data_IF_269204176891
#
_entry.id   IF_269204176891
#
_cell.length_a   1.000
_cell.length_b   1.000
_cell.length_c   1.000
_cell.angle_alpha   90.00
_cell.angle_beta   90.00
_cell.angle_gamma   90.00
#
_symmetry.space_group_name_H-M   'P 1'
#
loop_
_entity.id
_entity.type
_entity.pdbx_description
1 polymer ?
#
# COMPACT_ATOMS: atom_id res chain seq x y z
N UNK A 1 30.14 -64.97 0.31
CA UNK A 1 30.15 -63.97 -0.38
C UNK A 1 29.27 -63.00 0.01
N UNK A 2 29.65 -62.43 1.13
CA UNK A 2 29.87 -60.81 0.81
C UNK A 2 28.16 -60.21 0.56
N UNK A 3 27.53 -59.81 1.37
CA UNK A 3 27.77 -58.80 2.80
C UNK A 3 28.15 -57.77 2.54
N UNK A 4 27.26 -57.02 1.93
CA UNK A 4 27.66 -55.68 1.04
C UNK A 4 26.36 -55.14 0.87
N UNK A 5 25.31 -54.19 2.02
CA UNK A 5 24.43 -53.90 1.37
C UNK A 5 24.01 -52.87 2.38
N UNK A 6 24.64 -52.87 3.74
CA UNK A 6 24.00 -52.00 5.02
C UNK A 6 24.79 -50.71 4.87
N UNK A 7 25.87 -50.81 5.10
CA UNK A 7 26.76 -49.78 5.02
C UNK A 7 26.79 -48.82 3.88
N UNK A 8 26.41 -48.58 2.76
CA UNK A 8 25.90 -47.67 1.64
C UNK A 8 24.93 -47.22 2.01
N UNK A 9 23.62 -48.22 2.50
CA UNK A 9 22.66 -47.19 2.77
C UNK A 9 23.07 -45.96 4.22
N UNK A 10 23.74 -46.34 5.18
CA UNK A 10 24.20 -45.46 6.03
C UNK A 10 24.82 -44.32 5.91
N UNK A 11 25.96 -44.53 4.77
CA UNK A 11 26.64 -43.30 4.54
C UNK A 11 25.84 -42.48 3.49
N UNK A 12 24.75 -42.90 2.51
CA UNK A 12 23.39 -42.60 2.00
C UNK A 12 22.65 -41.50 2.65
N UNK A 13 22.36 -41.93 3.98
CA UNK A 13 21.47 -41.13 5.18
C UNK A 13 22.30 -40.36 5.68
N UNK A 14 23.70 -40.79 6.00
CA UNK A 14 24.70 -39.36 6.71
C UNK A 14 24.73 -38.29 5.58
N UNK A 15 24.98 -38.57 4.52
CA UNK A 15 25.20 -37.60 3.47
C UNK A 15 23.90 -36.59 3.22
N UNK A 16 22.50 -37.23 3.51
CA UNK A 16 21.03 -36.83 2.88
C UNK A 16 20.87 -35.63 4.74
N UNK A 17 21.63 -36.02 5.72
CA UNK A 17 21.03 -35.46 7.13
C UNK A 17 22.48 -34.69 7.50
N UNK A 18 23.72 -34.42 6.28
CA UNK A 18 24.22 -33.08 6.26
C UNK A 18 23.96 -32.09 5.12
N UNK A 19 23.50 -32.47 4.21
CA UNK A 19 22.32 -31.45 3.84
C UNK A 19 20.92 -30.25 3.57
N UNK A 20 20.79 -31.22 5.01
CA UNK A 20 19.72 -30.47 5.89
C UNK A 20 20.10 -29.36 7.22
N UNK A 21 21.66 -29.37 6.95
CA UNK A 21 22.02 -27.82 8.00
C UNK A 21 22.15 -26.10 7.28
N UNK A 22 21.76 -26.34 5.76
CA UNK A 22 21.95 -25.47 5.38
C UNK A 22 20.82 -24.25 6.02
N UNK A 23 20.46 -23.88 6.77
CA UNK A 23 19.46 -23.08 7.87
C UNK A 23 20.15 -21.59 6.93
N UNK A 24 20.25 -21.15 5.93
CA UNK A 24 20.30 -19.94 5.83
C UNK A 24 19.60 -18.88 6.60
N UNK A 25 20.47 -19.27 7.73
CA UNK A 25 19.56 -18.24 8.94
C UNK A 25 20.11 -16.54 8.52
N UNK A 26 18.50 -16.47 8.20
CA UNK A 26 17.81 -14.91 7.88
C UNK A 26 19.20 -13.98 8.57
N UNK A 27 19.75 -12.71 8.43
CA UNK A 27 20.24 -12.01 9.25
C UNK A 27 19.55 -11.56 10.75
N UNK A 28 19.82 -12.15 11.83
CA UNK A 28 19.31 -11.56 12.57
C UNK A 28 19.48 -9.82 12.79
N UNK A 29 18.33 -9.08 13.02
CA UNK A 29 18.11 -7.57 12.67
C UNK A 29 18.69 -7.60 14.34
N UNK A 30 19.66 -7.13 14.48
CA UNK A 30 20.18 -6.90 15.60
C UNK A 30 19.02 -5.92 16.53
N UNK A 31 18.44 -6.03 17.78
CA UNK A 31 17.08 -5.12 18.61
C UNK A 31 18.72 -3.57 18.65
N UNK A 32 18.58 -2.83 18.10
CA UNK A 32 19.39 -1.51 18.24
C UNK A 32 18.59 -0.97 19.70
N UNK A 33 19.04 -0.44 20.81
CA UNK A 33 18.22 -0.02 22.01
C UNK A 33 19.05 1.54 22.24
N UNK A 34 18.03 1.98 22.35
CA UNK A 34 18.10 3.54 22.82
C UNK A 34 17.61 4.44 22.06
N UNK A 35 17.11 6.48 22.46
CA UNK A 35 16.34 6.89 22.00
C UNK A 35 16.29 6.94 20.33
N UNK A 36 15.28 7.05 19.38
CA UNK A 36 15.15 7.30 18.09
C UNK A 36 15.01 8.44 17.71
N UNK A 37 14.48 9.36 18.92
CA UNK A 37 13.99 10.40 18.71
C UNK A 37 14.98 11.95 18.95
N UNK A 38 15.23 12.96 18.39
CA UNK A 38 16.35 13.53 18.86
C UNK A 38 16.12 15.22 18.11
N UNK A 39 15.63 15.93 19.57
CA UNK A 39 14.93 16.91 19.05
C UNK A 39 16.11 18.36 18.99
N UNK A 40 17.16 17.93 19.94
CA UNK A 40 18.75 19.07 19.53
C UNK A 40 18.90 18.81 17.82
N UNK A 41 18.33 18.20 17.06
CA UNK A 41 18.94 17.54 15.60
C UNK A 41 18.51 19.26 14.44
N UNK A 42 16.76 19.21 15.70
CA UNK A 42 15.43 19.93 14.83
C UNK A 42 14.71 21.02 15.70
N UNK A 43 15.44 21.52 16.40
CA UNK A 43 15.68 22.96 17.17
C UNK A 43 14.17 23.85 16.85
N UNK A 44 13.56 23.62 15.60
CA UNK A 44 12.60 24.33 15.28
C UNK A 44 11.05 23.48 15.23
N UNK A 45 11.50 22.45 15.45
CA UNK A 45 10.25 21.09 15.57
C UNK A 45 9.40 21.72 16.51
N UNK A 46 9.69 21.54 17.35
CA UNK A 46 9.39 22.38 18.96
C UNK A 46 8.10 23.61 18.78
N UNK A 47 8.32 24.39 17.37
CA UNK A 47 7.33 25.59 17.36
C UNK A 47 6.27 25.14 16.28
N UNK A 48 6.47 23.60 15.29
CA UNK A 48 5.23 22.94 14.70
C UNK A 48 4.23 22.50 15.07
N UNK A 49 3.07 23.11 15.52
CA UNK A 49 1.94 22.76 15.32
C UNK A 49 1.36 21.72 15.32
N UNK A 50 1.59 20.24 15.89
CA UNK A 50 0.70 19.19 14.74
C UNK A 50 -0.43 19.13 15.52
N UNK A 51 -1.24 18.77 14.53
CA UNK A 51 -2.92 18.76 14.80
C UNK A 51 -3.37 17.51 15.47
N UNK A 52 -3.90 17.37 16.53
CA UNK A 52 -4.27 16.57 17.45
C UNK A 52 -5.61 15.57 17.29
N UNK A 53 -5.63 14.60 17.62
CA UNK A 53 -6.66 13.29 17.38
C UNK A 53 -8.41 14.66 17.29
N UNK A 54 -8.25 14.90 17.91
CA UNK A 54 -9.70 15.88 18.07
C UNK A 54 -9.89 16.96 16.70
N UNK A 55 -8.99 17.15 16.68
CA UNK A 55 -8.53 18.56 15.13
C UNK A 55 -8.55 17.03 13.53
N UNK A 56 -8.09 16.73 14.12
CA UNK A 56 -8.16 15.64 12.40
C UNK A 56 -9.06 15.14 12.08
N UNK A 57 -9.84 14.78 13.19
CA UNK A 57 -11.69 14.05 12.82
C UNK A 57 -12.47 15.33 13.44
N UNK A 58 -12.14 16.54 13.28
CA UNK A 58 -13.16 17.75 13.66
C UNK A 58 -14.39 17.69 12.50
N UNK A 59 -15.57 17.78 13.05
CA UNK A 59 -16.91 18.07 12.00
C UNK A 59 -17.35 19.52 12.55
N UNK A 60 -17.49 20.73 11.67
CA UNK A 60 -18.25 21.35 12.12
C UNK A 60 -19.48 21.73 12.24
N UNK A 61 -20.38 22.57 11.87
CA UNK A 61 -21.62 22.95 11.90
C UNK A 61 -22.21 22.31 11.00
N UNK A 62 -21.94 23.08 9.41
CA UNK A 62 -21.73 22.56 7.90
C UNK A 62 -21.51 21.20 7.85
N UNK A 63 -20.78 20.23 8.24
CA UNK A 63 -20.42 19.05 7.59
C UNK A 63 -21.20 18.42 8.24
N UNK A 64 -21.85 18.44 9.84
CA UNK A 64 -22.89 17.60 11.03
C UNK A 64 -24.23 18.33 10.15
N UNK A 65 -24.46 19.64 9.78
CA UNK A 65 -25.95 19.18 9.26
C UNK A 65 -26.48 18.74 8.03
N UNK A 66 -25.21 19.10 7.42
CA UNK A 66 -25.00 17.85 5.83
C UNK A 66 -25.36 16.63 6.02
N UNK A 67 -25.14 15.69 7.30
CA UNK A 67 -25.32 14.48 7.36
C UNK A 67 -26.56 14.31 7.95
N UNK A 68 -26.91 15.46 9.07
CA UNK A 68 -28.16 15.23 9.33
C UNK A 68 -29.31 15.70 8.61
N UNK A 69 -29.05 16.19 7.37
CA UNK A 69 -30.12 16.68 6.08
C UNK A 69 -30.28 15.56 5.40
N UNK A 70 -28.76 14.42 5.01
CA UNK A 70 -28.93 13.49 4.01
C UNK A 70 -29.53 12.07 4.62
N UNK A 71 -29.13 12.10 6.41
CA UNK A 71 -29.59 10.48 7.04
C UNK A 71 -30.83 10.96 7.83
N UNK A 72 -30.70 12.17 8.61
CA UNK A 72 -31.37 12.01 10.17
C UNK A 72 -32.75 11.45 10.26
N UNK A 73 -33.43 11.71 8.76
CA UNK A 73 -35.01 11.59 8.64
C UNK A 73 -34.77 9.77 8.77
N UNK A 74 -33.91 9.17 8.60
CA UNK A 74 -33.75 7.40 8.21
C UNK A 74 -33.68 6.74 9.20
N UNK A 75 -34.68 6.01 9.37
CA UNK A 75 -34.31 5.18 10.54
C UNK A 75 -33.62 3.52 10.60
N UNK A 76 -33.91 3.12 9.10
CA UNK A 76 -33.29 1.92 9.00
C UNK A 76 -31.79 2.05 8.94
N UNK A 77 -30.62 1.33 9.62
CA UNK A 77 -29.35 1.27 9.40
C UNK A 77 -29.07 1.19 8.42
N UNK A 78 -29.25 0.45 7.37
CA UNK A 78 -28.62 0.07 6.03
C UNK A 78 -29.39 0.91 5.34
N UNK A 79 -30.66 1.35 5.22
CA UNK A 79 -30.32 2.53 3.68
C UNK A 79 -30.04 3.70 4.25
N UNK A 80 -29.57 4.02 6.09
CA UNK A 80 -29.14 5.60 6.27
C UNK A 80 -27.46 4.92 5.64
N UNK A 81 -26.70 3.93 6.12
CA UNK A 81 -25.50 3.03 5.37
C UNK A 81 -25.39 3.51 3.66
N UNK A 82 -25.92 3.23 2.97
CA UNK A 82 -26.40 3.14 1.46
C UNK A 82 -26.60 4.63 1.26
N UNK A 83 -27.93 5.18 1.80
CA UNK A 83 -28.03 6.82 1.50
C UNK A 83 -26.32 7.97 1.68
N UNK A 84 -26.34 7.56 2.78
CA UNK A 84 -24.66 8.25 3.34
C UNK A 84 -24.09 8.12 2.68
N UNK A 85 -23.65 6.77 2.19
CA UNK A 85 -22.20 6.04 0.93
C UNK A 85 -22.32 6.90 -0.13
N UNK A 86 -23.94 6.65 -0.94
CA UNK A 86 -24.40 7.72 -1.75
C UNK A 86 -24.24 8.63 -2.03
N UNK A 87 -24.78 9.40 -1.45
CA UNK A 87 -24.24 10.82 -1.22
C UNK A 87 -22.95 11.90 -1.11
N UNK A 88 -22.04 10.46 -0.51
CA UNK A 88 -20.43 11.23 -0.24
C UNK A 88 -20.00 11.09 -1.59
N UNK A 89 -20.14 9.95 -2.46
CA UNK A 89 -19.45 9.78 -3.71
C UNK A 89 -19.89 10.37 -4.68
N UNK A 90 -21.33 10.55 -4.65
CA UNK A 90 -22.17 12.00 -5.22
C UNK A 90 -21.42 13.45 -5.05
N UNK A 91 -21.06 13.53 -4.19
CA UNK A 91 -20.07 14.95 -4.15
C UNK A 91 -18.72 14.50 -4.22
N UNK A 92 -18.27 13.60 -4.15
CA UNK A 92 -16.83 13.77 -5.07
C UNK A 92 -16.90 13.48 -5.87
N UNK A 93 -17.69 12.92 -6.95
CA UNK A 93 -17.79 12.60 -8.28
C UNK A 93 -17.97 14.25 -9.36
N UNK A 94 -18.13 14.90 -8.52
CA UNK A 94 -18.91 16.16 -9.27
C UNK A 94 -17.68 17.35 -8.91
N UNK A 95 -17.81 17.04 -7.53
CA UNK A 95 -16.67 18.64 -6.97
C UNK A 95 -15.37 18.28 -6.06
N UNK A 96 -14.65 16.95 -6.45
CA UNK A 96 -13.71 16.79 -5.25
C UNK A 96 -12.83 16.51 -6.49
N UNK A 97 -11.25 17.35 -6.46
CA UNK A 97 -10.06 17.13 -7.12
C UNK A 97 -9.06 16.39 -6.55
N UNK A 98 -8.98 14.75 -6.74
CA UNK A 98 -8.23 14.17 -6.41
C UNK A 98 -6.66 15.09 -6.13
N UNK A 99 -5.74 15.11 -5.01
CA UNK A 99 -4.60 15.72 -4.77
C UNK A 99 -3.77 14.35 -3.97
N UNK A 100 -2.76 14.06 -4.91
CA UNK A 100 -1.57 13.15 -3.34
C UNK A 100 -1.17 13.79 -2.36
N UNK A 101 -0.92 15.52 -2.37
CA UNK A 101 -0.17 16.14 -1.76
C UNK A 101 -1.23 16.56 -0.54
N UNK A 102 -2.68 16.38 -0.53
CA UNK A 102 -3.89 16.86 0.04
C UNK A 102 -3.99 16.33 1.62
N UNK A 103 -2.81 16.22 2.34
CA UNK A 103 -2.88 15.66 3.50
C UNK A 103 -3.66 16.67 4.37
N UNK A 104 -5.16 16.60 4.62
CA UNK A 104 -6.13 17.59 5.23
C UNK A 104 -6.87 16.95 6.23
N UNK A 105 -7.31 17.78 7.00
CA UNK A 105 -8.44 17.14 8.42
C UNK A 105 -9.65 16.68 7.86
N UNK A 106 -10.61 15.73 8.31
CA UNK A 106 -12.02 15.94 8.30
C UNK A 106 -12.84 17.05 7.71
N UNK A 107 -12.29 18.26 8.33
CA UNK A 107 -12.96 19.39 7.91
C UNK A 107 -12.93 20.10 7.00
N UNK A 108 -11.78 20.28 6.58
CA UNK A 108 -10.68 20.78 5.15
C UNK A 108 -11.45 19.79 4.37
N UNK A 109 -11.04 18.80 4.33
CA UNK A 109 -11.38 17.94 3.57
C UNK A 109 -13.17 17.90 2.70
N UNK A 110 -13.59 18.31 3.92
CA UNK A 110 -15.13 18.80 3.72
C UNK A 110 -15.34 19.90 2.31
N UNK A 111 -14.40 20.94 2.82
CA UNK A 111 -14.68 22.38 2.15
C UNK A 111 -13.75 22.56 0.95
N UNK A 112 -12.65 22.04 0.86
CA UNK A 112 -11.65 23.23 0.26
C UNK A 112 -11.57 21.61 -1.22
N UNK A 113 -12.42 20.64 -1.20
CA UNK A 113 -12.87 19.84 -2.57
C UNK A 113 -11.23 19.30 -3.28
N UNK A 114 -10.44 19.40 -2.41
CA UNK A 114 -9.11 18.82 -3.02
C UNK A 114 -8.77 17.96 -2.00
N UNK A 115 -8.46 16.54 -2.01
CA UNK A 115 -7.78 15.60 -0.87
C UNK A 115 -7.44 14.38 -1.86
N UNK A 116 -6.19 13.46 -0.80
CA UNK A 116 -5.75 12.65 -1.30
C UNK A 116 -6.75 11.06 -1.00
N UNK A 117 -6.91 9.82 -0.48
CA UNK A 117 -7.25 8.95 -0.48
C UNK A 117 -7.34 9.44 1.35
N UNK A 118 -7.03 9.05 1.77
CA UNK A 118 -6.66 9.37 3.78
C UNK A 118 -7.42 10.59 4.01
N UNK A 119 -6.97 11.61 3.47
CA UNK A 119 -7.91 12.66 3.72
C UNK A 119 -9.46 12.62 3.09
N UNK A 120 -9.74 12.15 2.36
CA UNK A 120 -10.89 11.12 2.21
C UNK A 120 -11.69 10.20 2.78
N UNK A 121 -10.94 9.18 3.73
CA UNK A 121 -11.00 8.57 4.41
C UNK A 121 -11.21 8.75 6.12
N UNK A 122 -10.71 10.19 6.38
CA UNK A 122 -10.74 10.68 7.73
C UNK A 122 -12.16 11.52 7.40
N UNK A 123 -12.15 12.05 6.13
CA UNK A 123 -13.90 12.99 6.48
C UNK A 123 -14.86 12.01 5.98
N UNK A 124 -14.45 10.68 5.56
CA UNK A 124 -16.41 10.01 5.54
C UNK A 124 -16.09 9.11 6.69
N UNK A 125 -15.02 8.90 7.51
CA UNK A 125 -15.35 8.29 8.64
C UNK A 125 -16.16 9.50 9.53
N UNK A 126 -15.17 10.24 9.78
CA UNK A 126 -16.18 11.57 10.15
C UNK A 126 -17.62 11.61 10.65
N UNK A 127 -17.66 11.60 9.14
CA UNK A 127 -18.93 11.72 8.83
C UNK A 127 -20.15 10.52 9.22
N UNK A 128 -19.52 9.43 8.93
CA UNK A 128 -20.45 8.19 9.35
C UNK A 128 -20.39 7.96 10.75
N UNK A 129 -19.76 8.26 11.65
CA UNK A 129 -19.49 8.49 12.76
C UNK A 129 -20.71 9.59 13.39
N UNK A 130 -20.94 10.61 12.75
CA UNK A 130 -21.77 11.92 12.99
C UNK A 130 -23.11 11.13 12.48
N UNK A 131 -23.48 10.31 11.76
CA UNK A 131 -24.52 9.69 11.05
C UNK A 131 -24.54 7.96 12.48
N UNK A 132 -24.27 7.71 13.42
CA UNK A 132 -24.28 6.62 14.11
C UNK A 132 -23.75 5.54 13.43
N UNK A 133 -22.76 5.74 12.12
CA UNK A 133 -23.12 4.25 11.35
C UNK A 133 -21.65 3.72 12.31
N UNK A 134 -21.31 2.36 11.57
CA UNK A 134 -20.08 1.30 11.92
C UNK A 134 -18.90 1.98 10.73
N UNK A 135 -18.16 2.15 11.13
CA UNK A 135 -17.04 2.47 10.32
C UNK A 135 -15.80 1.81 10.77
N UNK A 136 -15.16 1.01 9.34
CA UNK A 136 -13.58 0.13 9.28
C UNK A 136 -12.86 1.28 8.66
N UNK A 137 -11.71 1.23 8.80
CA UNK A 137 -10.62 1.65 8.01
C UNK A 137 -9.74 0.62 7.64
N UNK A 138 -9.42 0.63 6.50
CA UNK A 138 -8.90 -0.65 5.69
C UNK A 138 -7.39 -0.49 4.89
N UNK A 139 -6.31 -1.20 5.84
CA UNK A 139 -5.10 -0.79 4.68
C UNK A 139 -5.13 -1.86 3.50
N UNK A 140 -4.94 -1.21 2.29
CA UNK A 140 -4.75 -1.77 1.16
C UNK A 140 -3.36 -2.51 1.10
N UNK A 141 -3.01 -3.69 1.44
CA UNK A 141 -1.45 -4.46 0.97
C UNK A 141 -1.37 -4.20 -0.49
N UNK A 142 -0.26 -3.42 -0.76
CA UNK A 142 -0.03 -3.16 -1.90
C UNK A 142 1.49 -3.85 -2.23
N UNK A 143 1.84 -4.06 -3.02
CA UNK A 143 2.88 -4.70 -3.43
C UNK A 143 3.97 -3.76 -3.99
N UNK A 144 5.41 -3.87 -3.44
CA UNK A 144 6.25 -2.78 -3.55
C UNK A 144 6.76 -1.93 -4.79
N UNK A 145 6.79 -2.81 -5.98
CA UNK A 145 6.49 -1.77 -7.13
C UNK A 145 5.88 -0.40 -7.73
N UNK A 146 4.94 0.17 -6.69
CA UNK A 146 4.22 1.21 -6.52
C UNK A 146 5.09 2.03 -5.50
N UNK A 147 5.89 2.38 -4.90
CA UNK A 147 6.34 2.98 -3.81
C UNK A 147 7.52 3.59 -4.41
N UNK A 148 8.31 3.61 -5.79
CA UNK A 148 9.60 3.71 -6.30
C UNK A 148 8.86 5.42 -7.22
N UNK A 149 9.24 6.38 -6.58
CA UNK A 149 9.56 7.63 -7.59
C UNK A 149 10.71 8.61 -7.44
N UNK A 150 11.83 8.52 -8.49
CA UNK A 150 13.07 9.45 -8.62
C UNK A 150 14.05 9.50 -7.77
N UNK A 151 14.11 8.38 -7.32
CA UNK A 151 15.42 7.78 -6.88
C UNK A 151 15.16 7.87 -5.05
N UNK A 152 13.90 8.35 -4.97
CA UNK A 152 13.46 8.38 -2.99
C UNK A 152 12.43 7.47 -2.92
N UNK A 153 12.06 6.59 -2.01
CA UNK A 153 11.08 5.65 -1.83
C UNK A 153 10.55 6.25 -0.57
N UNK A 154 9.52 6.88 -0.40
CA UNK A 154 9.09 7.67 0.72
C UNK A 154 7.91 6.15 1.10
N UNK A 155 7.31 5.99 1.90
CA UNK A 155 6.23 5.02 2.30
C UNK A 155 5.08 5.67 2.65
N UNK A 156 4.15 5.90 2.08
CA UNK A 156 2.75 6.84 1.76
C UNK A 156 1.96 5.54 1.70
N UNK A 157 1.61 5.04 3.06
CA UNK A 157 0.52 3.38 2.66
C UNK A 157 -1.26 4.14 1.77
N UNK A 158 -2.01 2.63 1.53
CA UNK A 158 -2.73 3.26 0.60
C UNK A 158 -4.32 2.61 1.50
N UNK A 159 -5.30 3.75 2.04
CA UNK A 159 -6.26 3.49 2.52
C UNK A 159 -7.56 3.26 2.05
N UNK A 160 -8.25 2.36 2.49
CA UNK A 160 -9.89 2.99 2.21
C UNK A 160 -11.11 2.47 3.25
N UNK A 161 -12.29 2.53 3.30
CA UNK A 161 -13.41 2.51 4.20
C UNK A 161 -13.87 1.64 3.84
N UNK A 162 -14.50 0.89 4.95
CA UNK A 162 -15.77 0.00 4.75
C UNK A 162 -16.90 0.17 6.07
N UNK A 163 -18.10 0.94 5.24
CA UNK A 163 -19.00 1.74 6.68
C UNK A 163 -20.02 0.61 6.58
N UNK A 164 -20.28 -0.04 8.18
CA UNK A 164 -21.09 -1.40 8.26
C UNK A 164 -22.23 -0.60 8.91
N UNK A 165 -23.78 -1.37 9.18
CA UNK A 165 -24.71 -1.15 10.24
C UNK A 165 -23.89 -1.22 11.24
N UNK A 166 -24.87 -0.49 12.37
CA UNK A 166 -24.48 -0.72 13.76
C UNK A 166 -25.20 -1.52 14.22
N UNK A 167 -25.13 -2.73 14.64
CA UNK A 167 -26.33 -3.45 15.16
C UNK A 167 -26.96 -3.14 16.53
N UNK A 168 -28.49 -3.17 16.43
CA UNK A 168 -29.25 -2.97 17.92
C UNK A 168 -30.42 -3.71 17.77
N UNK A 169 -30.05 -4.41 19.40
CA UNK A 169 -30.34 -5.31 20.04
C UNK A 169 -31.09 -6.78 19.44
N UNK A 170 -30.67 -7.88 19.70
CA UNK A 170 -31.31 -9.33 20.10
C UNK A 170 -32.37 -9.80 19.31
N UNK A 171 -33.08 -9.57 17.78
CA UNK A 171 -34.25 -10.09 17.73
C UNK A 171 -34.50 -9.71 16.25
N UNK A 172 -33.45 -9.53 15.66
CA UNK A 172 -33.36 -9.51 13.91
C UNK A 172 -32.09 -10.38 13.21
N UNK A 173 -32.13 -11.76 13.17
CA UNK A 173 -31.33 -12.15 12.08
C UNK A 173 -31.25 -11.42 10.73
N UNK A 174 -30.04 -10.30 10.58
CA UNK A 174 -30.23 -9.62 9.11
C UNK A 174 -28.94 -11.10 8.37
N UNK A 175 -29.46 -11.56 7.74
CA UNK A 175 -28.69 -12.93 6.97
C UNK A 175 -27.46 -12.21 5.57
N UNK A 176 -28.16 -10.76 5.80
CA UNK A 176 -27.14 -9.79 4.39
C UNK A 176 -26.12 -8.98 6.06
N UNK A 177 -25.28 -9.27 6.52
CA UNK A 177 -24.05 -8.24 6.55
C UNK A 177 -23.05 -7.43 5.11
N UNK A 178 -24.04 -6.90 4.18
CA UNK A 178 -23.51 -5.53 3.76
C UNK A 178 -23.09 -4.97 3.79
N UNK A 179 -21.51 -4.76 4.20
CA UNK A 179 -20.91 -3.37 4.28
C UNK A 179 -20.66 -2.63 3.09
N UNK A 180 -20.82 -1.51 3.02
CA UNK A 180 -20.84 -0.67 1.63
C UNK A 180 -19.25 -0.34 1.62
N UNK A 181 -18.20 -0.68 0.81
CA UNK A 181 -16.85 -0.11 0.80
C UNK A 181 -17.19 1.21 -0.15
N UNK A 182 -16.26 1.91 0.42
CA UNK A 182 -15.98 3.46 -0.18
C UNK A 182 -14.33 3.29 -0.95
N UNK A 183 -14.06 2.75 -1.75
CA UNK A 183 -12.66 3.01 -3.22
C UNK A 183 -12.81 4.38 -3.16
N UNK A 184 -11.40 5.05 -3.18
CA UNK A 184 -11.66 6.51 -3.53
C UNK A 184 -10.31 6.26 -4.67
N UNK A 185 -9.87 5.03 -4.79
CA UNK A 185 -8.67 5.09 -6.14
C UNK A 185 -9.74 4.40 -7.30
N UNK A 186 -9.78 4.83 -8.22
CA UNK A 186 -9.98 4.31 -9.73
C UNK A 186 -9.48 2.95 -10.19
N UNK A 187 -7.92 3.05 -10.01
CA UNK A 187 -7.16 1.36 -10.56
C UNK A 187 -8.18 0.13 -9.93
N UNK A 188 -8.71 0.07 -11.34
CA UNK A 188 -8.91 -1.71 -10.40
C UNK A 188 -7.92 -2.76 -10.25
N UNK A 189 -6.99 -2.29 -10.28
CA UNK A 189 -5.69 -3.76 -10.14
C UNK A 189 -6.21 -3.61 -8.07
N UNK A 190 -5.69 -2.54 -7.31
CA UNK A 190 -5.70 -2.57 -5.94
C UNK A 190 -6.87 -2.91 -5.11
N UNK A 191 -7.97 -3.28 -5.88
CA UNK A 191 -9.66 -3.92 -5.38
C UNK A 191 -9.81 -5.27 -5.17
N UNK A 192 -8.44 -5.86 -5.91
CA UNK A 192 -8.21 -7.25 -5.30
C UNK A 192 -7.19 -7.76 -3.89
N UNK A 193 -6.43 -6.38 -4.03
CA UNK A 193 -5.56 -7.08 -2.53
C UNK A 193 -5.44 -6.72 -1.60
N UNK A 194 -4.73 -7.77 -0.57
CA UNK A 194 -5.68 -7.98 0.69
C UNK A 194 -5.71 -7.04 1.15
N UNK A 195 -7.11 -7.45 2.11
CA UNK A 195 -7.15 -6.10 2.95
C UNK A 195 -7.12 -6.47 4.62
N UNK A 196 -6.44 -5.42 5.25
CA UNK A 196 -6.16 -5.34 6.91
C UNK A 196 -6.79 -4.32 7.39
N UNK A 197 -7.86 -4.76 8.42
CA UNK A 197 -8.47 -3.49 9.14
C UNK A 197 -7.78 -2.36 10.14
N UNK A 198 -7.29 -1.42 10.04
CA UNK A 198 -6.54 -0.50 10.82
C UNK A 198 -7.45 0.26 11.85
N UNK A 199 -6.81 0.31 13.25
CA UNK A 199 -6.78 0.82 13.94
C UNK A 199 -7.10 2.64 14.05
N UNK A 200 -7.78 3.51 14.26
CA UNK A 200 -7.74 5.02 14.50
C UNK A 200 -6.25 5.61 14.40
N UNK A 201 -5.51 5.08 15.51
CA UNK A 201 -3.90 5.32 15.70
C UNK A 201 -3.64 4.88 14.38
N UNK A 202 -3.05 4.25 14.26
CA UNK A 202 -2.79 3.66 12.73
C UNK A 202 -3.09 4.95 11.55
N UNK A 203 -4.04 5.09 11.49
CA UNK A 203 -4.85 6.61 10.84
C UNK A 203 -4.20 7.60 11.12
N UNK A 204 -4.11 7.85 12.22
CA UNK A 204 -3.50 9.00 12.48
C UNK A 204 -1.89 8.71 12.49
N UNK A 205 -1.43 7.78 12.94
CA UNK A 205 0.59 7.74 12.30
C UNK A 205 0.40 7.83 11.17
N UNK A 206 -0.44 7.28 9.77
CA UNK A 206 -0.18 7.33 8.58
C UNK A 206 -0.78 8.90 8.24
N UNK A 207 -1.24 9.80 9.29
CA UNK A 207 -1.87 11.18 8.65
C UNK A 207 -0.45 11.89 8.68
N UNK A 208 -0.21 11.87 10.11
CA UNK A 208 1.17 12.57 10.53
C UNK A 208 2.25 12.73 9.88
N UNK A 209 2.38 10.76 9.04
CA UNK A 209 3.73 10.51 8.60
C UNK A 209 3.48 11.30 6.65
N UNK A 210 2.34 10.97 6.53
CA UNK A 210 2.11 11.49 5.03
C UNK A 210 2.28 13.43 5.11
N UNK A 211 1.73 14.32 6.02
CA UNK A 211 2.86 15.33 6.33
C UNK A 211 4.24 15.41 6.57
N UNK A 212 4.41 14.62 7.31
CA UNK A 212 6.35 14.78 7.23
C UNK A 212 6.88 14.21 5.75
N UNK A 213 6.50 13.31 5.38
CA UNK A 213 6.63 13.00 3.69
C UNK A 213 6.51 14.29 3.01
N UNK A 214 5.66 15.28 3.05
CA UNK A 214 5.24 16.41 2.58
C UNK A 214 5.99 17.69 3.01
N UNK A 215 6.70 17.96 3.80
CA UNK A 215 7.49 18.55 4.29
C UNK A 215 9.34 18.24 3.75
N UNK A 216 9.32 16.71 4.10
CA UNK A 216 10.77 16.19 3.83
C UNK A 216 10.74 16.82 2.26
N UNK A 217 10.14 16.54 1.56
CA UNK A 217 9.90 16.81 0.22
C UNK A 217 9.88 18.23 -0.17
N UNK A 218 9.47 19.52 0.42
CA UNK A 218 9.81 20.85 0.75
C UNK A 218 11.09 21.10 1.53
N UNK A 219 11.87 20.20 1.77
CA UNK A 219 13.23 20.31 2.21
C UNK A 219 13.32 21.04 3.64
N UNK A 220 11.66 21.08 4.04
CA UNK A 220 11.65 21.75 5.45
C UNK A 220 11.54 20.26 6.71
N UNK A 221 13.18 20.24 7.10
CA UNK A 221 13.52 19.25 7.79
C UNK A 221 12.52 19.49 9.42
N UNK A 222 12.61 20.81 9.66
CA UNK A 222 12.29 20.51 11.32
C UNK A 222 10.19 20.56 11.30
N UNK A 223 9.43 20.38 10.05
CA UNK A 223 8.22 20.54 10.09
C UNK A 223 8.14 18.43 9.76
N UNK A 224 8.84 18.14 8.99
CA UNK A 224 9.47 16.44 8.75
C UNK A 224 9.40 15.77 10.21
N UNK A 225 10.46 16.59 10.74
CA UNK A 225 10.95 15.52 12.00
C UNK A 225 9.81 15.65 13.16
N UNK A 226 9.04 16.68 13.32
CA UNK A 226 7.62 16.87 14.10
C UNK A 226 6.42 16.20 13.79
N UNK A 227 6.57 15.66 12.54
CA UNK A 227 5.30 14.87 12.03
C UNK A 227 5.54 13.73 12.22
N UNK A 228 6.78 13.59 11.67
CA UNK A 228 7.50 11.43 11.77
C UNK A 228 7.40 11.14 13.49
N UNK A 229 7.69 12.58 14.30
CA UNK A 229 8.07 12.49 15.73
C UNK A 229 6.55 12.03 16.54
N UNK A 230 5.49 12.87 16.14
CA UNK A 230 4.04 12.70 16.27
C UNK A 230 3.21 11.52 15.78
N UNK A 231 4.10 10.59 14.75
CA UNK A 231 3.38 9.71 14.15
C UNK A 231 4.14 8.41 15.12
N UNK A 232 5.37 8.65 15.29
CA UNK A 232 6.08 7.55 16.62
C UNK A 232 5.63 7.73 18.03
N UNK A 233 5.04 8.54 18.67
CA UNK A 233 4.29 8.43 19.48
C UNK A 233 3.10 8.18 20.12
N UNK A 234 2.11 8.40 18.76
CA UNK A 234 0.92 7.19 18.76
C UNK A 234 1.35 6.03 18.29
N UNK A 235 2.19 5.53 17.40
CA UNK A 235 2.47 4.00 17.01
C UNK A 235 3.91 4.38 16.85
N UNK A 236 4.76 3.67 17.68
CA UNK A 236 6.06 3.36 18.24
C UNK A 236 6.85 2.54 17.23
N UNK A 237 6.41 1.15 16.59
CA UNK A 237 6.81 0.72 15.89
C UNK A 237 6.24 0.70 13.78
N UNK A 238 5.58 2.11 13.58
CA UNK A 238 5.06 2.73 12.52
C UNK A 238 6.01 2.60 11.59
N UNK A 239 6.65 1.58 10.81
CA UNK A 239 7.41 1.29 9.61
C UNK A 239 7.71 2.56 8.97
N UNK A 240 6.57 2.92 8.41
CA UNK A 240 6.40 4.00 7.26
C UNK A 240 7.08 4.73 7.80
N UNK A 241 7.01 5.87 9.24
CA UNK A 241 7.47 6.22 9.65
C UNK A 241 8.97 6.57 10.31
N UNK A 242 8.92 5.39 10.36
CA UNK A 242 10.98 4.77 11.05
C UNK A 242 11.53 4.68 9.57
N UNK A 243 11.00 4.86 8.68
CA UNK A 243 11.37 4.24 7.33
C UNK A 243 11.82 5.96 6.60
N UNK A 244 10.87 6.78 7.09
CA UNK A 244 11.36 8.16 6.28
C UNK A 244 11.80 9.12 7.53
N UNK A 245 12.00 8.90 8.67
CA UNK A 245 12.32 9.67 10.22
C UNK A 245 14.31 9.11 9.61
N UNK A 246 14.26 7.93 9.14
CA UNK A 246 15.81 7.05 8.91
C UNK A 246 16.17 8.20 7.52
N UNK A 247 14.84 8.30 6.39
CA UNK A 247 15.82 9.29 5.32
C UNK A 247 16.19 10.42 5.93
N UNK A 248 15.10 11.24 6.60
CA UNK A 248 15.44 12.25 7.33
C UNK A 248 17.44 12.66 8.22
N UNK A 249 17.32 11.60 8.58
CA UNK A 249 18.22 11.31 9.15
C UNK A 249 19.73 11.04 8.55
N UNK A 250 19.85 10.44 7.30
CA UNK A 250 20.38 9.94 6.48
C UNK A 250 21.35 11.53 5.53
N UNK A 251 19.93 12.03 5.08
CA UNK A 251 20.24 13.36 4.30
C UNK A 251 20.40 14.78 5.31
N UNK A 252 20.47 14.80 6.68
CA UNK A 252 21.00 15.34 7.73
C UNK A 252 22.46 14.88 7.88
N UNK A 253 22.86 13.53 7.84
CA UNK A 253 24.13 13.06 7.91
C UNK A 253 24.26 12.80 9.56
N UNK A 254 23.11 11.78 9.68
CA UNK A 254 23.53 11.37 11.13
C UNK A 254 23.10 9.78 10.83
N UNK A 255 23.93 9.07 10.15
CA UNK A 255 24.35 7.97 9.95
C UNK A 255 24.19 6.48 10.67
N UNK A 256 23.83 6.92 11.86
CA UNK A 256 24.11 6.06 13.24
C UNK A 256 22.97 5.92 13.88
N UNK A 257 22.12 7.08 14.02
CA UNK A 257 20.66 7.11 13.67
C UNK A 257 19.46 6.99 12.64
N UNK A 258 20.03 7.22 11.73
CA UNK A 258 19.67 6.85 10.44
C UNK A 258 19.28 4.92 10.22
N UNK A 259 20.89 4.49 10.75
CA UNK A 259 20.54 3.10 10.80
C UNK A 259 19.75 2.69 11.80
N UNK A 260 19.81 3.14 13.14
CA UNK A 260 19.23 2.70 14.35
C UNK A 260 17.72 2.37 13.88
N UNK A 261 17.22 3.65 13.20
CA UNK A 261 15.35 3.41 12.62
C UNK A 261 15.07 2.89 11.78
N UNK A 262 15.77 2.67 10.52
CA UNK A 262 15.37 1.63 9.82
C UNK A 262 16.12 0.32 10.24
N UNK A 263 16.80 -0.34 11.24
CA UNK A 263 16.70 -1.60 12.00
C UNK A 263 15.64 -1.68 12.89
N UNK A 264 14.84 -0.82 13.34
CA UNK A 264 13.82 -0.98 14.07
C UNK A 264 12.57 -1.41 12.91
N UNK A 265 12.61 -0.23 11.88
CA UNK A 265 11.41 -0.62 11.08
C UNK A 265 11.57 -2.35 10.38
N UNK A 266 13.03 -2.54 10.26
CA UNK A 266 12.98 -3.81 9.72
C UNK A 266 12.73 -5.51 11.37
N UNK A 267 12.82 -4.24 12.58
CA UNK A 267 12.69 -5.48 13.45
C UNK A 267 10.89 -5.53 13.58
N UNK A 268 10.34 -4.63 12.95
CA UNK A 268 8.29 -4.57 13.37
C UNK A 268 8.00 -5.51 11.73
N UNK A 269 8.92 -5.26 10.72
CA UNK A 269 8.55 -5.49 9.56
C UNK A 269 9.39 -6.05 8.90
N UNK A 270 10.24 -7.30 8.93
CA UNK A 270 11.04 -8.02 8.24
C UNK A 270 11.47 -8.35 6.99
N UNK A 271 9.92 -7.78 6.02
CA UNK A 271 10.14 -8.26 4.78
C UNK A 271 9.55 -6.58 4.10
N UNK A 272 9.98 -5.66 5.03
CA UNK A 272 9.78 -4.24 4.61
C UNK A 272 10.88 -4.35 3.47
N UNK A 273 10.74 -3.98 1.73
CA UNK A 273 11.92 -4.10 0.86
C UNK A 273 12.10 -2.70 0.81
N UNK A 274 11.07 -1.39 1.09
CA UNK A 274 11.52 -0.21 0.95
C UNK A 274 12.59 -0.11 2.15
N UNK A 275 12.41 -0.33 3.56
CA UNK A 275 13.57 -0.27 4.49
C UNK A 275 14.47 -0.90 4.47
N UNK A 276 14.88 -1.93 3.63
CA UNK A 276 16.17 -2.94 3.77
C UNK A 276 16.68 -2.14 2.25
N UNK A 277 16.10 -1.64 1.03
CA UNK A 277 16.61 -0.83 0.16
C UNK A 277 17.55 1.10 0.72
N UNK A 278 16.98 1.14 1.75
CA UNK A 278 17.12 2.47 2.29
C UNK A 278 18.06 2.53 3.11
N UNK A 279 18.35 1.09 3.90
CA UNK A 279 19.58 0.89 4.81
C UNK A 279 20.71 0.32 3.81
N UNK A 280 20.73 -0.23 2.62
CA UNK A 280 21.37 -0.53 1.52
C UNK A 280 22.20 0.62 0.52
N UNK A 281 21.58 1.91 0.79
CA UNK A 281 21.54 3.19 -0.06
C UNK A 281 22.38 4.11 1.72
N UNK A 282 21.58 3.60 2.67
CA UNK A 282 22.93 4.23 3.76
C UNK A 282 24.10 3.70 4.36
N UNK A 283 23.94 2.45 3.69
CA UNK A 283 25.73 1.63 3.65
C UNK A 283 26.71 1.94 2.71
N UNK A 284 25.43 2.80 1.64
CA UNK A 284 26.66 3.42 0.13
C UNK A 284 26.82 4.52 1.12
N UNK A 285 26.25 5.41 1.56
CA UNK A 285 27.04 6.75 1.77
C UNK A 285 27.77 6.54 3.00
N UNK A 286 27.68 5.84 4.20
CA UNK A 286 28.57 5.04 4.80
C UNK A 286 30.11 4.34 4.50
N UNK A 287 30.24 4.43 3.51
CA UNK A 287 31.63 3.49 2.57
C UNK A 287 31.61 1.99 2.76
N UNK A 288 30.51 1.33 3.35
CA UNK A 288 29.75 -0.09 3.48
C UNK A 288 29.38 -1.01 2.88
N UNK A 289 30.15 -0.64 1.53
CA UNK A 289 29.36 -0.88 -0.21
C UNK A 289 29.62 -2.56 -0.26
N UNK A 290 30.58 -3.49 0.51
CA UNK A 290 29.80 -5.07 0.32
C UNK A 290 28.38 -5.16 0.79
N UNK A 291 28.34 -4.51 2.34
CA UNK A 291 26.64 -5.12 3.31
C UNK A 291 25.89 -4.39 2.32
N UNK A 292 26.19 -3.07 1.53
CA UNK A 292 24.93 -3.01 0.50
C UNK A 292 24.83 -3.46 -0.63
N UNK A 293 25.60 -4.05 -1.11
CA UNK A 293 25.28 -4.53 -2.54
C UNK A 293 25.13 -6.06 -2.29
N UNK A 294 25.25 -6.73 -0.63
CA UNK A 294 24.54 -8.02 -0.52
C UNK A 294 22.86 -7.81 0.21
N UNK A 295 22.50 -6.23 0.74
CA UNK A 295 21.33 -6.27 0.59
C UNK A 295 20.42 -5.93 -0.48
N UNK A 296 21.24 -4.87 -1.78
CA UNK A 296 20.78 -5.03 -2.81
C UNK A 296 20.28 -5.85 -3.96
N UNK A 297 21.16 -7.03 -3.78
CA UNK A 297 20.92 -8.28 -4.75
C UNK A 297 19.54 -9.12 -3.71
N UNK A 298 19.74 -8.68 -2.42
CA UNK A 298 18.42 -9.94 -1.89
C UNK A 298 17.28 -8.96 -2.41
N UNK A 299 17.14 -7.66 -2.16
CA UNK A 299 16.02 -7.01 -2.47
C UNK A 299 15.73 -7.22 -3.74
N UNK A 300 16.72 -6.89 -4.45
CA UNK A 300 16.13 -7.23 -6.43
C UNK A 300 15.62 -8.52 -7.00
N UNK A 301 16.24 -10.12 -5.81
CA UNK A 301 16.21 -11.38 -6.07
C UNK A 301 14.50 -11.08 -5.37
N UNK A 302 13.90 -10.69 -4.68
CA UNK A 302 12.55 -10.80 -3.79
C UNK A 302 11.40 -9.85 -5.00
N UNK A 303 11.88 -8.72 -5.55
CA UNK A 303 11.01 -8.30 -6.79
C UNK A 303 11.12 -8.85 -7.68
N UNK A 304 12.48 -9.53 -7.87
CA UNK A 304 12.11 -10.61 -9.47
C UNK A 304 11.16 -11.57 -9.37
N UNK A 305 10.76 -12.18 -7.94
CA UNK A 305 9.95 -13.20 -7.84
C UNK A 305 8.75 -12.42 -7.33
N UNK A 306 8.06 -10.59 -7.60
CA UNK A 306 7.14 -10.71 -7.60
C UNK A 306 6.01 -10.64 -8.91
N UNK A 307 5.15 -10.68 -9.57
CA UNK A 307 4.64 -10.87 -11.01
C UNK A 307 3.99 -9.47 -10.71
N UNK A 308 3.95 -8.79 -9.61
CA UNK A 308 3.39 -7.44 -9.78
C UNK A 308 4.48 -6.53 -10.44
N UNK A 309 5.45 -6.58 -9.70
CA UNK A 309 7.07 -6.25 -10.20
C UNK A 309 7.10 -6.20 -11.81
N UNK A 310 7.38 -7.53 -12.07
CA UNK A 310 6.92 -7.57 -13.83
C UNK A 310 5.77 -6.78 -14.68
N UNK A 311 4.40 -6.65 -13.63
CA UNK A 311 3.22 -6.04 -14.41
C UNK A 311 3.96 -4.58 -14.82
N UNK A 312 4.04 -4.14 -14.03
CA UNK A 312 4.97 -2.45 -13.87
C UNK A 312 5.60 -2.37 -14.91
N UNK A 313 7.11 -3.19 -14.64
CA UNK A 313 7.75 -3.25 -15.67
C UNK A 313 7.36 -3.09 -17.01
N UNK A 314 6.76 -4.14 -16.81
CA UNK A 314 5.91 -4.15 -18.70
C UNK A 314 5.05 -3.66 -19.15
N UNK A 315 4.59 -2.80 -18.43
CA UNK A 315 3.83 -1.49 -18.42
C UNK A 315 4.68 -0.37 -19.01
N UNK A 316 5.67 -0.04 -18.03
CA UNK A 316 6.30 1.24 -18.39
C UNK A 316 7.11 1.12 -19.68
N UNK A 317 7.47 -0.54 -19.88
CA UNK A 317 8.29 -0.45 -21.41
C UNK A 317 6.94 0.03 -22.43
N UNK A 318 5.51 -1.07 -22.04
CA UNK A 318 4.58 -0.89 -22.98
C UNK A 318 4.35 0.74 -23.43
N UNK A 319 4.46 1.51 -22.44
CA UNK A 319 4.25 3.23 -22.25
C UNK A 319 5.54 3.86 -23.08
N UNK A 320 6.20 3.35 -23.38
CA UNK A 320 7.65 3.90 -23.96
C UNK A 320 7.70 3.46 -25.11
N UNK A 321 6.49 2.63 -25.61
CA UNK A 321 6.84 1.86 -27.14
C UNK A 321 7.36 0.49 -27.37
N UNK A 322 8.70 0.29 -26.20
CA UNK A 322 8.97 -1.01 -26.55
C UNK A 322 8.15 -2.61 -26.07
N UNK A 323 7.66 -2.39 -27.03
CA UNK A 323 6.66 -3.75 -26.86
C UNK A 323 7.20 -5.15 -26.89
N UNK A 324 8.62 -5.02 -27.18
CA UNK A 324 9.69 -6.21 -27.02
C UNK A 324 10.01 -6.57 -25.36
N UNK A 325 10.44 -5.80 -25.05
CA UNK A 325 10.92 -5.58 -23.57
C UNK A 325 9.44 -5.80 -22.65
N UNK A 326 8.19 -5.36 -22.99
CA UNK A 326 6.68 -5.43 -22.27
C UNK A 326 6.48 -6.67 -22.36
N UNK A 327 6.55 -7.76 -23.54
CA UNK A 327 6.55 -8.86 -23.49
C UNK A 327 7.07 -10.00 -22.81
N UNK A 328 8.55 -9.48 -22.73
CA UNK A 328 9.43 -10.28 -21.77
C UNK A 328 9.11 -9.67 -20.61
N UNK A 329 8.58 -8.80 -19.61
CA UNK A 329 8.49 -9.05 -18.13
C UNK A 329 6.77 -9.38 -18.31
N UNK A 330 5.84 -9.44 -18.93
CA UNK A 330 4.85 -9.98 -18.82
C UNK A 330 4.53 -11.15 -19.05
N UNK A 331 5.78 -11.69 -19.73
CA UNK A 331 6.23 -13.14 -19.76
C UNK A 331 6.11 -13.75 -18.81
N UNK A 332 7.19 -12.81 -17.85
CA UNK A 332 7.87 -13.54 -16.51
C UNK A 332 6.71 -13.35 -15.30
N UNK A 333 5.77 -12.45 -15.46
CA UNK A 333 5.12 -12.20 -14.62
C UNK A 333 3.95 -13.45 -14.65
N UNK A 334 3.33 -13.85 -15.82
CA UNK A 334 3.07 -14.90 -16.20
C UNK A 334 3.34 -16.36 -16.20
N UNK A 335 4.48 -16.66 -15.82
CA UNK A 335 5.46 -17.52 -15.56
C UNK A 335 5.57 -17.55 -13.71
N UNK A 336 5.28 -16.80 -12.79
CA UNK A 336 5.57 -16.72 -11.84
C UNK A 336 3.31 -16.71 -11.08
N UNK A 337 3.07 -15.77 -11.92
CA UNK A 337 1.22 -16.31 -11.56
C UNK A 337 0.63 -16.59 -13.02
N UNK A 338 0.04 -17.98 -12.89
CA UNK A 338 -0.31 -18.34 -13.89
C UNK A 338 -1.62 -18.29 -13.71
N UNK A 339 -2.71 -17.66 -13.07
CA UNK A 339 -4.01 -17.27 -13.04
C UNK A 339 -4.51 -15.97 -13.07
N UNK A 340 -3.81 -14.86 -12.86
CA UNK A 340 -3.92 -13.50 -12.93
C UNK A 340 -4.39 -12.95 -14.37
N UNK A 341 -5.87 -12.37 -14.04
CA UNK A 341 -6.44 -11.83 -15.87
C UNK A 341 -5.77 -10.76 -15.98
N UNK A 342 -5.17 -9.63 -15.21
CA UNK A 342 -4.65 -8.55 -15.34
C UNK A 342 -3.02 -8.92 -15.75
N UNK A 343 -2.23 -10.24 -15.75
CA UNK A 343 -1.64 -10.19 -16.66
C UNK A 343 -1.70 -10.94 -18.41
N UNK A 344 -3.22 -12.12 -18.22
CA UNK A 344 -3.48 -12.09 -19.47
C UNK A 344 -3.94 -10.40 -20.24
N UNK A 345 -4.47 -9.91 -19.62
CA UNK A 345 -5.09 -8.98 -20.58
C UNK A 345 -3.58 -7.74 -21.15
N UNK A 346 -2.39 -7.72 -20.18
CA UNK A 346 -1.66 -7.46 -20.48
C UNK A 346 -0.49 -7.38 -21.81
N UNK A 347 -0.76 -8.90 -21.67
CA UNK A 347 -0.36 -9.88 -23.25
C UNK A 347 -1.16 -9.51 -24.05
N UNK A 348 -2.48 -9.47 -24.24
CA UNK A 348 -3.18 -9.42 -24.93
C UNK A 348 -3.10 -7.79 -25.37
N UNK A 349 -2.95 -6.95 -24.87
CA UNK A 349 -2.53 -5.46 -25.22
C UNK A 349 -1.66 -5.21 -25.62
N UNK A 350 -0.67 -5.88 -25.39
CA UNK A 350 0.84 -6.11 -26.30
C UNK A 350 0.91 -6.58 -27.46
N UNK A 351 0.66 -8.08 -27.69
CA UNK A 351 0.23 -9.01 -29.26
C UNK A 351 -0.67 -8.12 -30.02
N UNK A 352 -1.55 -6.85 -29.36
CA UNK A 352 -2.29 -6.19 -30.43
C UNK A 352 -1.66 -5.00 -31.11
N UNK A 353 -1.09 -4.46 -30.18
CA UNK A 353 0.28 -3.05 -30.45
C UNK A 353 1.06 -3.93 -31.73
N UNK A 354 1.54 -5.23 -31.22
CA UNK A 354 2.58 -5.61 -32.69
C UNK A 354 1.83 -6.03 -34.41
N UNK A 355 0.32 -6.00 -34.16
CA UNK A 355 -0.36 -7.19 -34.92
C UNK A 355 -0.63 -8.08 -34.88
N UNK A 356 -0.52 -9.07 -33.64
CA UNK A 356 -0.79 -10.18 -33.49
C UNK A 356 -1.66 -10.69 -32.90
N UNK A 357 -2.98 -10.72 -33.92
CA UNK A 357 -4.35 -10.76 -33.62
C UNK A 357 -4.40 -12.69 -33.00
N UNK A 358 -3.88 -13.20 -33.27
CA UNK A 358 -4.01 -15.04 -33.27
C UNK A 358 -4.00 -15.21 -31.53
N UNK A 359 -2.57 -14.25 -30.98
CA UNK A 359 -2.34 -14.15 -29.79
C UNK A 359 -2.87 -13.28 -28.91
N UNK A 360 -3.80 -12.04 -29.46
CA UNK A 360 -4.46 -11.00 -28.77
C UNK A 360 -6.11 -11.80 -28.09
N UNK A 361 -6.10 -12.67 -29.82
CA UNK A 361 -7.76 -13.52 -29.17
C UNK A 361 -7.69 -14.36 -28.26
N UNK A 362 -6.60 -15.20 -28.34
CA UNK A 362 -6.58 -16.08 -27.40
C UNK A 362 -5.38 -15.65 -25.50
N UNK A 363 -5.20 -14.29 -25.56
CA UNK A 363 -4.91 -14.11 -24.44
C UNK A 363 -6.22 -13.34 -23.74
N UNK A 364 -6.95 -12.63 -24.52
CA UNK A 364 -8.62 -11.83 -24.11
C UNK A 364 -9.36 -12.92 -23.62
N UNK A 365 -9.48 -13.86 -24.64
CA UNK A 365 -10.49 -15.68 -23.63
C UNK A 365 -9.81 -15.68 -22.45
N UNK A 366 -8.27 -16.01 -22.16
CA UNK A 366 -8.10 -16.48 -21.06
C UNK A 366 -8.35 -15.23 -19.58
N UNK A 367 -7.85 -13.87 -20.03
CA UNK A 367 -8.32 -12.89 -19.31
C UNK A 367 -9.88 -12.83 -18.64
N UNK A 368 -10.78 -13.32 -19.68
CA UNK A 368 -12.66 -13.38 -19.66
C UNK A 368 -12.70 -14.55 -18.81
N UNK A 369 -12.04 -15.51 -19.10
CA UNK A 369 -12.31 -16.84 -18.24
C UNK A 369 -11.72 -16.49 -16.95
N UNK A 370 -10.64 -15.85 -16.23
CA UNK A 370 -10.10 -16.15 -15.34
C UNK A 370 -10.31 -15.14 -14.20
N UNK A 371 -10.84 -13.34 -14.74
CA UNK A 371 -11.34 -12.41 -14.22
C UNK A 371 -12.98 -12.91 -13.25
N UNK A 372 -12.79 -12.87 -12.02
CA UNK A 372 -14.07 -13.01 -11.56
C UNK A 372 -15.38 -11.60 -11.39
N UNK A 373 -14.70 -10.25 -11.94
CA UNK A 373 -14.91 -9.07 -11.63
C UNK A 373 -16.18 -9.22 -13.26
N UNK A 374 -17.89 -8.83 -12.96
CA UNK A 374 -18.49 -8.63 -14.03
C UNK A 374 -18.02 -7.75 -15.04
N UNK A 375 -17.97 -6.56 -14.57
CA UNK A 375 -17.51 -5.67 -15.20
C UNK A 375 -16.27 -5.57 -16.61
N UNK A 376 -15.18 -6.89 -15.68
CA UNK A 376 -14.38 -6.71 -16.48
C UNK A 376 -14.58 -8.23 -17.41
N UNK A 377 -15.66 -8.51 -16.97
CA UNK A 377 -15.75 -9.66 -18.10
C UNK A 377 -16.33 -8.99 -19.76
N UNK A 378 -17.53 -8.37 -18.78
CA UNK A 378 -17.90 -7.47 -20.01
C UNK A 378 -17.33 -6.90 -20.72
N UNK A 379 -15.93 -6.11 -20.24
CA UNK A 379 -14.78 -5.33 -21.19
C UNK A 379 -13.96 -6.27 -21.86
N UNK A 380 -13.85 -7.39 -21.84
CA UNK A 380 -12.97 -8.35 -22.10
C UNK A 380 -13.59 -9.20 -23.40
N UNK A 381 -14.71 -9.17 -23.08
CA UNK A 381 -15.95 -9.71 -24.47
C UNK A 381 -16.18 -8.44 -25.30
N UNK A 382 -16.41 -7.07 -25.11
CA UNK A 382 -16.52 -5.67 -25.97
C UNK A 382 -15.14 -5.97 -26.99
N UNK A 383 -14.06 -6.38 -26.60
CA UNK A 383 -12.74 -6.33 -27.27
C UNK A 383 -12.86 -7.96 -28.11
N UNK A 384 -13.00 -8.38 -27.47
CA UNK A 384 -13.13 -9.98 -28.78
C UNK A 384 -14.35 -9.53 -29.48
N UNK A 385 -15.10 -8.64 -29.22
CA UNK A 385 -16.42 -8.60 -30.87
C UNK A 385 -16.17 -7.70 -31.39
N UNK A 386 -14.96 -6.66 -31.42
CA UNK A 386 -14.35 -5.62 -31.58
C UNK A 386 -13.06 -6.80 -32.81
N UNK A 387 -12.43 -7.42 -32.05
CA UNK A 387 -11.29 -8.46 -33.18
C UNK A 387 -12.14 -8.71 -34.38
N UNK A 388 -13.26 -9.57 -33.93
CA UNK A 388 -14.25 -10.70 -34.85
C UNK A 388 -14.37 -9.74 -35.87
N UNK A 389 -14.46 -8.54 -35.98
CA UNK A 389 -14.95 -7.46 -36.94
C UNK A 389 -14.03 -6.54 -37.96
N UNK A 390 -12.27 -7.15 -37.75
CA UNK A 390 -11.28 -6.78 -38.55
C UNK A 390 -10.66 -8.57 -39.49
#
# INVERSE_FOLDING_TARGET
MNNMTKQHTFWLTLLFLFSLTACQSAPTVKHVSGPILQDNLFPGAKDIAVESEKEIFRLDKNARRYVQQTVGHIKDPIERTETLARSIFKRLNFDLLYRGDANTTANETFHNRAANCLSLSIMTYALANEADLGVKFQDIQIPEYWTRREGVSLLNGHINLEIVPKQRSSNSFYFYKRGYQIDFDPQTLRQHFPKKTLSKQQVIAMFYNNKGADALINNDRNTAYAYFAAALEVQPDFDSALVNLGFLYRVSKQYDLSERVYLRALASSPDNLTAWENLAYLYTYSNRIEQANEILSRVESKRLRNPFYHLDLGRREFDRGDMQSALTHFTRALAIDKGRHEIFYALAKTYHALGEVSQTERYLKKAKRTTKNLQEKELYQGKLDLLSRI
#
